data_IF_508370540541
#
_entry.id   IF_508370540541
#
_cell.length_a   1.000
_cell.length_b   1.000
_cell.length_c   1.000
_cell.angle_alpha   90.00
_cell.angle_beta   90.00
_cell.angle_gamma   90.00
#
_symmetry.space_group_name_H-M   'P 1'
#
loop_
_entity.id
_entity.type
_entity.pdbx_description
1 polymer ?
#
# COMPACT_ATOMS: atom_id res chain seq x y z
N UNK A 1 22.72 -87.05 1.81
CA UNK A 1 23.48 -86.13 0.30
C UNK A 1 22.48 -84.81 0.24
N UNK A 2 23.19 -84.00 0.19
CA UNK A 2 23.48 -82.88 -0.48
C UNK A 2 22.36 -81.95 -1.14
N UNK A 3 23.11 -80.65 -1.48
CA UNK A 3 21.95 -79.79 -1.01
C UNK A 3 20.95 -79.50 -2.72
N UNK A 4 19.91 -78.53 -2.72
CA UNK A 4 19.95 -77.54 -3.85
C UNK A 4 18.88 -76.46 -3.02
N UNK A 5 19.94 -75.25 -3.57
CA UNK A 5 18.81 -73.86 -3.30
C UNK A 5 18.68 -73.60 -4.07
N UNK A 6 17.19 -72.69 -3.87
CA UNK A 6 16.12 -72.21 -4.84
C UNK A 6 15.92 -70.93 -3.89
N UNK A 7 16.85 -69.66 -4.07
CA UNK A 7 16.29 -68.28 -3.44
C UNK A 7 15.21 -67.80 -4.40
N UNK A 8 14.21 -67.72 -4.03
CA UNK A 8 13.42 -67.16 -4.70
C UNK A 8 13.29 -65.20 -3.95
N UNK A 9 13.65 -64.35 -5.15
CA UNK A 9 13.73 -63.26 -4.20
C UNK A 9 12.44 -62.68 -4.39
N UNK A 10 11.61 -62.08 -3.47
CA UNK A 10 10.52 -61.48 -3.36
C UNK A 10 10.55 -60.06 -3.23
N UNK A 11 10.23 -59.17 -4.26
CA UNK A 11 10.42 -57.84 -3.93
C UNK A 11 9.47 -57.44 -3.31
N UNK A 12 9.50 -56.35 -2.21
CA UNK A 12 8.57 -56.18 -1.63
C UNK A 12 8.43 -54.39 -2.48
N UNK A 13 7.11 -54.58 -2.76
CA UNK A 13 6.29 -53.29 -3.27
C UNK A 13 5.80 -52.24 -2.10
N UNK A 14 6.72 -51.35 -1.66
CA UNK A 14 6.26 -50.30 -0.82
C UNK A 14 5.28 -49.50 -1.71
N UNK A 15 3.75 -49.64 -2.05
CA UNK A 15 3.20 -48.70 -2.25
C UNK A 15 2.64 -48.07 -1.24
N UNK A 16 3.64 -46.94 -0.68
CA UNK A 16 3.28 -45.73 -0.15
C UNK A 16 1.72 -45.59 -0.53
N UNK A 17 0.97 -45.98 0.81
CA UNK A 17 -0.54 -44.98 1.01
C UNK A 17 -0.15 -43.42 0.37
N UNK A 18 -0.63 -43.07 -0.25
CA UNK A 18 -0.79 -42.07 -1.39
C UNK A 18 -1.50 -40.50 -0.10
N UNK A 19 -0.82 -39.97 0.41
CA UNK A 19 -0.49 -39.10 1.48
C UNK A 19 -0.71 -38.15 0.39
N UNK A 20 -2.07 -37.86 -0.48
CA UNK A 20 -2.28 -36.36 -0.72
C UNK A 20 -1.60 -35.63 0.19
N UNK A 21 -0.25 -35.01 -0.31
CA UNK A 21 0.12 -33.58 0.37
C UNK A 21 -1.03 -32.76 -0.29
N UNK A 22 -2.13 -32.08 0.30
CA UNK A 22 -3.22 -31.13 0.29
C UNK A 22 -1.66 -29.97 0.42
N UNK A 23 -0.93 -29.93 -0.21
CA UNK A 23 -0.18 -28.46 -0.46
C UNK A 23 -1.06 -27.13 0.24
N UNK A 24 -1.24 -27.08 1.42
CA UNK A 24 -0.86 -25.89 1.85
C UNK A 24 -0.85 -24.77 1.06
N UNK A 25 -1.87 -24.19 0.87
CA UNK A 25 -1.45 -23.01 -0.22
C UNK A 25 -1.28 -21.80 0.83
N UNK A 26 -0.17 -21.61 1.37
CA UNK A 26 0.21 -20.92 2.13
C UNK A 26 -0.19 -19.40 0.86
N UNK A 27 -1.29 -19.01 1.90
CA UNK A 27 -1.80 -18.11 0.79
C UNK A 27 -1.13 -16.94 1.15
N UNK A 28 -0.07 -16.51 -0.08
CA UNK A 28 0.71 -15.59 0.47
C UNK A 28 0.18 -14.13 0.89
N UNK A 29 0.87 -14.07 2.19
CA UNK A 29 0.66 -12.92 2.76
C UNK A 29 0.22 -11.20 1.83
N UNK A 30 0.11 -10.96 1.04
CA UNK A 30 0.28 -9.78 0.86
C UNK A 30 0.98 -8.81 1.64
N UNK A 31 2.41 -8.84 1.65
CA UNK A 31 2.97 -8.05 2.52
C UNK A 31 3.10 -6.01 1.96
N UNK A 32 1.26 -6.07 2.26
CA UNK A 32 1.03 -4.45 1.23
C UNK A 32 2.07 -3.15 2.16
N UNK A 33 2.84 -3.73 3.51
CA UNK A 33 3.75 -2.68 3.82
C UNK A 33 5.01 -2.82 2.94
N UNK A 34 5.66 -3.98 2.58
CA UNK A 34 6.72 -4.36 1.59
C UNK A 34 6.62 -3.60 0.41
N UNK A 35 5.38 -3.82 -0.16
CA UNK A 35 5.15 -2.80 -1.01
C UNK A 35 5.11 -1.95 -1.40
N UNK A 36 4.42 -0.90 -0.35
CA UNK A 36 4.93 0.60 -0.01
C UNK A 36 6.51 0.94 0.05
N UNK A 37 7.04 -0.06 1.18
CA UNK A 37 8.56 0.12 1.51
C UNK A 37 9.29 0.42 0.00
N UNK A 38 9.17 -0.60 -0.89
CA UNK A 38 9.70 -0.76 -2.42
C UNK A 38 9.65 0.21 -2.75
N UNK A 39 8.19 1.16 -2.85
CA UNK A 39 7.57 2.07 -3.24
C UNK A 39 8.11 3.42 -3.08
N UNK A 40 8.33 3.65 -1.54
CA UNK A 40 8.85 4.61 -1.07
C UNK A 40 11.02 4.21 -1.26
N UNK A 41 11.09 3.75 -1.58
CA UNK A 41 12.67 3.16 -1.88
C UNK A 41 12.87 3.70 -3.20
N UNK A 42 11.85 3.43 -4.34
CA UNK A 42 12.20 3.85 -5.27
C UNK A 42 11.98 5.24 -5.51
N UNK A 43 11.17 5.85 -4.72
CA UNK A 43 10.28 7.28 -4.39
C UNK A 43 12.07 8.72 -4.44
N UNK A 44 12.46 7.64 -2.87
CA UNK A 44 13.57 8.06 -2.63
C UNK A 44 15.21 8.25 -3.15
N UNK A 45 15.55 6.82 -4.61
CA UNK A 45 16.45 7.11 -5.40
C UNK A 45 16.33 7.82 -6.65
N UNK A 46 14.81 7.70 -7.02
CA UNK A 46 15.14 8.55 -8.67
C UNK A 46 13.99 9.29 -8.65
N UNK A 47 13.75 10.21 -7.46
CA UNK A 47 13.06 12.13 -7.52
C UNK A 47 14.31 12.91 -7.48
N UNK A 48 14.67 13.14 -8.35
CA UNK A 48 15.34 14.35 -8.22
C UNK A 48 15.60 15.21 -6.57
N UNK A 49 16.76 15.76 -6.68
CA UNK A 49 17.08 16.45 -5.26
C UNK A 49 16.69 18.05 -5.67
N UNK A 50 15.90 18.60 -6.29
CA UNK A 50 15.36 19.92 -7.00
C UNK A 50 14.13 19.27 -6.83
N UNK A 51 13.43 20.14 -5.44
CA UNK A 51 12.40 19.78 -4.80
C UNK A 51 11.45 21.05 -5.67
N UNK A 52 10.90 20.60 -6.43
CA UNK A 52 9.77 21.60 -7.75
C UNK A 52 8.14 21.14 -7.08
N UNK A 53 7.50 21.64 -7.18
CA UNK A 53 5.78 21.76 -7.27
C UNK A 53 5.65 19.70 -8.31
N UNK A 54 6.49 20.00 -9.01
CA UNK A 54 6.90 18.10 -9.57
C UNK A 54 6.94 17.26 -8.84
N UNK A 55 7.79 17.83 -8.43
CA UNK A 55 7.69 16.22 -7.34
C UNK A 55 6.85 16.37 -5.92
N UNK A 56 6.96 16.93 -5.62
CA UNK A 56 5.17 17.03 -4.91
C UNK A 56 3.72 16.24 -5.66
N UNK A 57 3.51 16.65 -7.24
CA UNK A 57 2.90 16.05 -7.53
C UNK A 57 3.52 14.61 -7.91
N UNK A 58 4.39 14.44 -8.56
CA UNK A 58 4.84 12.56 -8.86
C UNK A 58 4.75 11.63 -7.81
N UNK A 59 5.28 12.43 -6.50
CA UNK A 59 5.20 11.28 -5.16
C UNK A 59 3.75 11.03 -4.72
N UNK A 60 2.75 12.43 -4.91
CA UNK A 60 1.75 12.20 -4.48
C UNK A 60 0.99 11.12 -5.43
N UNK A 61 1.09 11.50 -6.78
CA UNK A 61 0.82 10.15 -7.63
C UNK A 61 1.34 8.66 -7.41
N UNK A 62 2.25 8.47 -7.44
CA UNK A 62 2.66 7.47 -7.28
C UNK A 62 2.38 6.65 -6.07
N UNK A 63 1.89 7.46 -5.10
CA UNK A 63 1.53 7.07 -3.73
C UNK A 63 0.13 6.47 -3.77
N UNK A 64 -0.67 7.26 -4.10
CA UNK A 64 -2.27 7.53 -4.66
C UNK A 64 -2.20 5.97 -5.85
N UNK A 65 -1.58 5.86 -6.53
CA UNK A 65 -1.50 4.52 -7.89
C UNK A 65 -1.65 3.35 -6.35
N UNK A 66 -0.42 3.23 -5.71
CA UNK A 66 -0.44 2.29 -4.81
C UNK A 66 -1.01 2.14 -4.15
N UNK A 67 -1.41 3.25 -3.44
CA UNK A 67 -2.80 3.16 -2.59
C UNK A 67 -4.05 2.15 -3.15
N UNK A 68 -4.35 2.88 -4.69
CA UNK A 68 -5.26 2.08 -5.29
C UNK A 68 -5.24 0.64 -5.99
N UNK A 69 -3.60 0.45 -6.01
CA UNK A 69 -3.40 -0.94 -6.51
C UNK A 69 -3.89 -1.91 -5.32
N UNK A 70 -3.08 -1.65 -4.05
CA UNK A 70 -3.56 -2.14 -2.68
C UNK A 70 -4.95 -2.23 -2.75
N UNK A 71 -6.03 -1.32 -2.41
CA UNK A 71 -7.11 -1.47 -2.21
C UNK A 71 -8.39 -2.13 -3.00
N UNK A 72 -7.95 -2.06 -4.53
CA UNK A 72 -7.92 -3.54 -5.73
C UNK A 72 -8.36 -4.16 -5.40
N UNK A 73 -6.91 -4.81 -5.11
CA UNK A 73 -6.77 -5.88 -5.02
C UNK A 73 -7.53 -6.79 -3.50
N UNK A 74 -8.07 -5.65 -2.59
CA UNK A 74 -8.73 -5.42 -1.27
C UNK A 74 -10.25 -6.12 -1.87
N UNK A 75 -10.58 -5.17 -3.06
CA UNK A 75 -11.69 -5.26 -4.10
C UNK A 75 -12.45 -6.85 -4.35
N UNK A 76 -11.39 -7.36 -4.45
CA UNK A 76 -11.82 -8.29 -5.48
C UNK A 76 -11.54 -9.51 -4.33
N UNK A 77 -10.75 -9.64 -3.20
CA UNK A 77 -10.76 -10.57 -2.06
C UNK A 77 -12.17 -10.45 -1.47
N UNK A 78 -12.33 -9.48 -0.94
CA UNK A 78 -13.73 -9.00 -0.01
C UNK A 78 -15.25 -9.38 -1.58
N UNK A 79 -14.67 -9.41 -2.30
CA UNK A 79 -16.45 -9.34 -3.47
C UNK A 79 -17.51 -9.77 -2.93
N UNK A 80 -17.12 -11.11 -2.20
CA UNK A 80 -18.26 -11.44 -1.49
C UNK A 80 -19.06 -11.74 -0.35
N UNK A 81 -18.44 -10.37 0.32
CA UNK A 81 -18.18 -10.54 2.15
C UNK A 81 -18.65 -9.44 2.56
N UNK A 82 -19.41 -9.07 3.89
CA UNK A 82 -19.94 -8.07 4.12
C UNK A 82 -19.47 -6.50 4.00
N UNK A 83 -17.84 -6.60 3.82
CA UNK A 83 -17.24 -5.09 4.17
C UNK A 83 -16.73 -4.79 2.43
N UNK A 84 -17.24 -6.11 1.53
CA UNK A 84 -17.21 -5.72 -0.29
C UNK A 84 -17.58 -3.84 0.02
N UNK A 85 -18.54 -3.38 0.55
CA UNK A 85 -19.00 -1.52 -0.02
C UNK A 85 -18.59 -0.86 0.49
N UNK A 86 -17.44 -0.98 1.32
CA UNK A 86 -16.08 -0.41 2.07
C UNK A 86 -15.42 -0.09 1.28
N UNK A 87 -14.34 -1.32 0.90
CA UNK A 87 -13.48 -1.33 -0.15
C UNK A 87 -14.13 -0.80 -1.42
N UNK A 88 -14.98 -0.87 -2.43
CA UNK A 88 -15.31 -0.11 -3.62
C UNK A 88 -15.76 1.58 -2.91
N UNK A 89 -16.08 1.78 -1.82
CA UNK A 89 -16.06 3.17 -1.41
C UNK A 89 -14.30 3.68 -1.37
N UNK A 90 -13.81 3.05 -0.63
CA UNK A 90 -12.24 3.29 -0.78
C UNK A 90 -11.25 3.08 -1.67
N UNK A 91 -12.07 2.42 -2.78
CA UNK A 91 -11.26 2.73 -4.21
C UNK A 91 -11.91 3.69 -5.15
N UNK A 92 -13.29 4.31 -5.18
CA UNK A 92 -13.67 5.56 -5.52
C UNK A 92 -12.78 7.03 -4.95
N UNK A 93 -12.81 6.73 -3.69
CA UNK A 93 -11.89 7.96 -2.55
C UNK A 93 -10.81 8.44 -3.67
N UNK A 94 -9.74 6.90 -3.57
CA UNK A 94 -8.37 6.91 -4.07
C UNK A 94 -8.72 7.48 -5.41
N UNK A 95 -9.35 7.03 -6.60
CA UNK A 95 -9.96 7.43 -7.54
C UNK A 95 -9.98 9.21 -7.51
N UNK A 96 -10.80 9.72 -7.17
CA UNK A 96 -10.73 10.77 -6.77
C UNK A 96 -9.81 11.37 -6.56
N UNK A 97 -9.19 11.07 -5.15
CA UNK A 97 -7.67 11.96 -5.10
C UNK A 97 -7.04 12.08 -6.22
N UNK A 98 -7.14 10.84 -6.60
CA UNK A 98 -6.02 11.11 -7.76
C UNK A 98 -6.20 11.92 -9.01
N UNK A 99 -8.03 11.84 -9.27
CA UNK A 99 -8.25 13.04 -10.15
C UNK A 99 -8.10 14.39 -9.82
N UNK A 100 -8.07 14.50 -8.64
CA UNK A 100 -8.14 16.34 -7.93
C UNK A 100 -6.58 16.21 -8.22
N UNK A 101 -5.93 15.39 -7.95
CA UNK A 101 -4.30 15.87 -8.38
C UNK A 101 -3.56 16.74 -9.33
N UNK A 102 -4.18 15.46 -10.51
CA UNK A 102 -4.39 16.16 -11.71
C UNK A 102 -4.39 16.96 -11.99
N UNK A 103 -5.36 17.79 -11.68
CA UNK A 103 -6.11 19.15 -12.36
C UNK A 103 -5.21 19.99 -11.41
N UNK A 104 -4.34 19.93 -10.66
CA UNK A 104 -3.77 21.02 -10.11
C UNK A 104 -2.06 20.64 -10.69
N UNK A 105 -1.70 19.68 -11.66
CA UNK A 105 -0.20 19.69 -12.35
C UNK A 105 -0.15 20.99 -12.75
N UNK A 106 -0.98 21.66 -13.63
CA UNK A 106 -0.25 22.56 -14.10
C UNK A 106 0.59 23.80 -13.11
N UNK A 107 -0.39 23.97 -12.30
CA UNK A 107 -0.06 25.18 -10.91
C UNK A 107 1.01 24.61 -10.48
N UNK A 108 0.96 23.23 -10.21
CA UNK A 108 2.52 22.59 -9.19
C UNK A 108 3.82 22.54 -10.53
N UNK A 109 3.51 22.39 -11.44
CA UNK A 109 4.84 22.35 -12.22
C UNK A 109 5.38 23.46 -12.53
N UNK A 110 5.24 24.52 -12.62
CA UNK A 110 5.57 25.78 -12.28
C UNK A 110 5.92 26.51 -10.80
N UNK A 111 5.67 26.21 -9.97
CA UNK A 111 6.09 26.06 -8.53
C UNK A 111 7.61 25.82 -8.28
N UNK A 112 8.40 27.10 -7.59
CA UNK A 112 9.73 27.03 -6.95
C UNK A 112 9.22 26.84 -5.42
N UNK A 113 9.54 25.48 -5.19
CA UNK A 113 9.16 25.46 -3.82
C UNK A 113 10.78 25.02 -2.99
N UNK A 114 10.91 25.71 -1.93
CA UNK A 114 12.41 25.85 -1.18
C UNK A 114 12.38 24.38 -0.35
N UNK A 115 13.63 24.08 0.04
CA UNK A 115 14.33 22.81 0.29
C UNK A 115 13.46 22.08 1.75
N UNK A 116 12.99 22.64 2.44
CA UNK A 116 12.40 22.65 3.36
C UNK A 116 11.22 21.26 2.95
N UNK A 117 11.07 21.47 1.72
CA UNK A 117 9.41 20.37 1.53
C UNK A 117 9.89 19.24 1.28
N UNK A 118 11.22 19.04 0.60
CA UNK A 118 11.82 17.51 0.72
C UNK A 118 12.41 16.83 1.94
N UNK A 119 12.88 17.93 2.65
CA UNK A 119 13.17 17.18 4.18
C UNK A 119 12.35 16.42 4.66
N UNK A 120 10.47 17.32 4.40
CA UNK A 120 9.58 16.59 5.08
C UNK A 120 8.86 15.42 4.60
N UNK A 121 9.58 15.45 2.71
CA UNK A 121 9.07 14.17 1.44
C UNK A 121 9.57 13.33 1.98
N UNK A 122 11.02 13.35 2.31
CA UNK A 122 11.76 12.25 2.80
C UNK A 122 11.83 11.94 4.22
N UNK A 123 11.42 12.12 4.52
CA UNK A 123 10.63 11.95 6.22
C UNK A 123 9.77 11.09 6.36
N UNK A 124 9.06 11.74 5.45
CA UNK A 124 7.34 10.74 5.45
C UNK A 124 7.68 9.48 4.68
N UNK A 125 8.69 9.51 3.55
CA UNK A 125 9.00 8.39 2.97
C UNK A 125 9.58 7.18 3.59
N UNK A 126 10.49 7.77 4.64
CA UNK A 126 11.44 7.13 5.34
C UNK A 126 10.68 6.45 6.56
N UNK A 127 9.66 6.97 6.95
CA UNK A 127 8.55 6.85 7.66
C UNK A 127 7.77 5.34 7.50
N UNK A 128 7.78 4.66 6.22
CA UNK A 128 7.20 3.50 5.90
C UNK A 128 8.40 2.10 6.33
N UNK A 129 9.81 2.56 6.30
CA UNK A 129 10.45 1.55 6.84
C UNK A 129 11.06 1.39 8.39
N UNK A 130 9.89 2.25 9.19
CA UNK A 130 10.10 2.71 10.59
C UNK A 130 8.91 1.92 11.13
N UNK A 131 8.29 1.94 10.49
CA UNK A 131 6.55 1.43 10.85
C UNK A 131 6.61 -0.05 11.02
N UNK A 132 6.33 -0.65 11.93
CA UNK A 132 5.88 -2.62 11.44
C UNK A 132 4.78 -2.81 12.24
N UNK A 133 3.76 -3.65 11.83
CA UNK A 133 2.54 -3.42 11.82
C UNK A 133 1.85 -4.19 13.27
N UNK A 134 0.89 -4.38 13.82
CA UNK A 134 1.23 -4.69 15.33
C UNK A 134 0.78 -6.49 14.53
N UNK A 135 1.16 -7.16 15.76
CA UNK A 135 1.17 -8.80 15.65
C UNK A 135 -0.03 -9.39 15.63
N UNK A 136 -0.45 -9.80 15.23
CA UNK A 136 -2.13 -10.84 15.26
C UNK A 136 -2.89 -9.62 14.38
N UNK A 137 -2.77 -9.26 13.81
CA UNK A 137 -3.58 -8.08 12.60
C UNK A 137 -4.39 -9.09 11.63
N UNK A 138 -5.61 -9.66 11.20
CA UNK A 138 -6.31 -9.75 10.25
C UNK A 138 -5.86 -9.39 9.02
N UNK A 139 -6.18 -10.15 7.91
CA UNK A 139 -6.33 -9.41 6.89
C UNK A 139 -6.55 -7.52 6.68
N UNK A 140 -8.29 -7.87 7.26
CA UNK A 140 -8.79 -6.69 6.81
C UNK A 140 -8.26 -5.52 7.71
N UNK A 141 -8.23 -5.50 8.57
CA UNK A 141 -7.21 -5.24 10.11
C UNK A 141 -5.84 -4.30 9.00
N UNK A 142 -5.29 -5.33 8.39
CA UNK A 142 -3.88 -5.08 7.78
C UNK A 142 -3.82 -4.11 6.76
N UNK A 143 -5.01 -4.32 6.02
CA UNK A 143 -5.46 -3.18 4.87
C UNK A 143 -5.48 -1.93 5.62
N UNK A 144 -6.34 -1.68 6.75
CA UNK A 144 -6.82 -0.62 7.28
C UNK A 144 -5.64 0.19 7.77
N UNK A 145 -4.86 -0.85 8.42
CA UNK A 145 -3.81 -0.12 9.50
C UNK A 145 -2.15 0.35 8.19
N UNK A 146 -2.60 -0.94 7.43
CA UNK A 146 -1.63 0.17 6.07
C UNK A 146 -1.85 1.12 5.34
N UNK A 147 -3.14 1.25 5.04
CA UNK A 147 -3.70 2.61 4.65
C UNK A 147 -3.77 3.57 5.39
N UNK A 148 -4.07 3.79 6.63
CA UNK A 148 -3.49 4.70 7.48
C UNK A 148 -2.04 5.31 7.13
N UNK A 149 -1.33 4.35 7.38
CA UNK A 149 -0.01 4.84 6.90
C UNK A 149 0.01 5.60 5.92
N UNK A 150 -0.29 4.85 5.15
CA UNK A 150 -0.21 5.52 3.28
C UNK A 150 -0.84 7.08 3.60
N UNK A 151 -1.68 7.48 3.87
CA UNK A 151 -2.58 8.86 4.07
C UNK A 151 -1.70 9.41 5.30
N UNK A 152 -1.50 8.76 6.52
CA UNK A 152 -1.01 9.89 7.56
C UNK A 152 0.25 10.49 6.76
N UNK A 153 1.69 9.90 5.97
CA UNK A 153 2.63 10.17 5.39
C UNK A 153 2.45 11.35 4.32
N UNK A 154 1.13 11.45 3.20
CA UNK A 154 0.57 12.29 2.31
C UNK A 154 0.45 13.40 3.05
N UNK A 155 -0.66 12.99 4.50
CA UNK A 155 -1.24 14.56 4.90
C UNK A 155 0.07 15.30 5.71
N UNK A 156 1.29 14.35 5.83
CA UNK A 156 2.47 15.23 6.02
C UNK A 156 3.04 15.87 5.20
N UNK A 157 3.24 15.73 3.38
CA UNK A 157 3.95 16.28 2.57
C UNK A 157 2.68 17.37 2.23
N UNK A 158 1.75 17.17 1.88
CA UNK A 158 0.20 18.17 1.86
C UNK A 158 0.87 19.09 2.75
N UNK A 159 1.00 18.82 3.70
CA UNK A 159 1.03 19.97 4.99
C UNK A 159 2.01 20.86 5.18
N UNK A 160 3.45 19.89 4.90
CA UNK A 160 4.52 20.95 4.07
C UNK A 160 4.08 21.67 3.26
N UNK A 161 3.91 21.31 2.11
CA UNK A 161 3.15 21.70 0.91
C UNK A 161 2.66 23.23 0.96
N UNK A 162 1.98 23.26 2.30
CA UNK A 162 0.46 24.45 2.41
C UNK A 162 1.50 25.07 3.65
N UNK A 163 2.64 24.99 4.18
CA UNK A 163 3.51 25.97 4.55
C UNK A 163 4.60 26.79 3.55
N UNK A 164 4.26 26.52 2.16
CA UNK A 164 4.66 27.34 1.00
C UNK A 164 4.08 28.44 0.37
N UNK A 165 4.39 29.30 -0.55
CA UNK A 165 3.41 30.57 -0.83
C UNK A 165 3.04 29.72 -2.45
N UNK A 166 2.13 29.38 -1.78
CA UNK A 166 0.68 28.93 -2.89
C UNK A 166 0.04 30.07 -3.04
N UNK A 167 -0.56 30.04 -4.09
CA UNK A 167 -1.83 31.05 -4.79
C UNK A 167 -3.08 30.17 -4.31
N UNK A 168 -3.63 31.62 -4.07
CA UNK A 168 -5.18 31.02 -3.24
C UNK A 168 -5.92 29.81 -3.52
N UNK A 169 -6.15 29.69 -4.94
CA UNK A 169 -6.78 28.33 -5.41
C UNK A 169 -5.97 27.05 -5.22
N UNK A 170 -4.76 27.22 -5.28
CA UNK A 170 -3.92 25.91 -5.26
C UNK A 170 -4.07 25.25 -3.51
N UNK A 171 -4.02 26.56 -2.74
CA UNK A 171 -3.80 26.12 -1.62
C UNK A 171 -5.21 25.37 -1.12
N UNK A 172 -6.53 26.26 -1.60
CA UNK A 172 -7.87 25.33 -1.54
C UNK A 172 -7.32 24.12 -2.06
N UNK A 173 -7.12 23.62 -3.02
CA UNK A 173 -6.95 22.49 -3.92
C UNK A 173 -6.70 21.48 -2.63
N UNK A 174 -5.25 22.08 -2.41
CA UNK A 174 -4.60 20.99 -1.13
C UNK A 174 -5.57 20.68 -0.01
N UNK A 175 -5.79 21.81 0.61
CA UNK A 175 -6.70 21.56 1.95
C UNK A 175 -7.90 21.45 1.21
N UNK A 176 -8.95 20.57 0.88
CA UNK A 176 -9.65 20.17 -0.19
C UNK A 176 -9.40 18.17 0.01
N UNK A 177 -8.28 18.09 -0.28
CA UNK A 177 -7.57 16.93 -0.40
C UNK A 177 -7.20 16.68 0.51
N UNK A 178 -6.60 17.46 1.54
CA UNK A 178 -6.34 16.80 2.82
C UNK A 178 -7.74 16.66 3.69
N UNK A 179 -8.72 17.46 3.57
CA UNK A 179 -9.83 17.00 4.24
C UNK A 179 -10.70 15.45 3.69
N UNK A 180 -10.10 15.25 2.41
CA UNK A 180 -10.81 13.90 1.78
C UNK A 180 -9.59 12.79 2.30
N UNK A 181 -8.49 13.02 2.24
CA UNK A 181 -7.15 12.15 3.22
C UNK A 181 -7.66 12.07 4.45
N UNK A 182 -8.07 12.91 5.31
CA UNK A 182 -8.00 12.63 6.89
C UNK A 182 -9.51 11.91 7.04
N UNK A 183 -10.62 12.03 5.86
CA UNK A 183 -12.36 11.60 6.04
C UNK A 183 -11.57 9.70 5.43
N UNK A 184 -10.47 9.57 4.92
CA UNK A 184 -10.23 7.99 3.99
C UNK A 184 -9.55 7.59 6.22
N UNK A 185 -8.77 8.29 6.62
CA UNK A 185 -8.47 8.17 7.66
C UNK A 185 -9.34 7.41 8.77
N UNK A 186 -10.35 8.36 9.00
CA UNK A 186 -11.15 8.27 10.27
C UNK A 186 -12.44 7.26 10.00
N UNK A 187 -12.37 6.89 8.59
CA UNK A 187 -13.04 5.82 8.15
C UNK A 187 -12.36 4.25 8.28
N UNK A 188 -11.05 4.16 7.60
CA UNK A 188 -10.27 3.33 8.02
C UNK A 188 -10.16 2.87 9.31
N UNK A 189 -9.88 4.15 10.28
CA UNK A 189 -9.74 3.80 11.64
C UNK A 189 -11.21 3.22 12.32
N UNK A 190 -12.09 3.53 12.22
CA UNK A 190 -13.46 2.76 12.30
C UNK A 190 -13.30 1.21 11.91
N UNK A 191 -12.79 1.32 10.23
CA UNK A 191 -13.50 -0.09 9.81
C UNK A 191 -12.34 -1.11 10.69
N UNK A 192 -11.28 -0.59 11.33
CA UNK A 192 -10.11 -1.95 12.09
C UNK A 192 -10.72 -2.09 13.34
N UNK A 193 -11.54 -0.67 13.90
CA UNK A 193 -12.41 -1.68 15.07
C UNK A 193 -13.38 -2.48 15.35
N UNK A 194 -14.15 -2.31 14.28
CA UNK A 194 -15.46 -3.45 13.77
C UNK A 194 -14.93 -4.57 13.30
N UNK A 195 -13.92 -4.61 12.31
CA UNK A 195 -13.44 -5.95 12.10
C UNK A 195 -11.99 -6.13 12.70
#
# INVERSE_FOLDING_TARGET
MKQMRLILLVFFFYTSVGFAQIADKQVQVISYLEALQNTADSLLKNTPRKESGESYFNISDVLYAKARQITTQEVFRQRDMANSGFMVTMQQLLKKLQADLYKDKPALANLDIPDNLGITVKAALTNFFRIQPPLGLEQDQRYAWVMIQVFENLDQISVGLLQERLTAELRKSILQRLVVQQNIISRLKQYQKTN
#
